data_IF_399119712727
#
_entry.id   IF_399119712727
#
_cell.length_a   1.000
_cell.length_b   1.000
_cell.length_c   1.000
_cell.angle_alpha   90.00
_cell.angle_beta   90.00
_cell.angle_gamma   90.00
#
_symmetry.space_group_name_H-M   'P 1'
#
loop_
_entity.id
_entity.type
_entity.pdbx_description
1 polymer ?
#
# COMPACT_ATOMS: atom_id res chain seq x y z
N UNK A 1 65.59 -26.16 -28.44
CA UNK A 1 64.56 -25.60 -27.55
C UNK A 1 63.94 -24.17 -27.33
N UNK A 2 63.27 -23.31 -28.19
CA UNK A 2 62.98 -22.26 -28.02
C UNK A 2 63.53 -21.12 -27.33
N UNK A 3 64.05 -20.43 -28.04
CA UNK A 3 63.01 -18.97 -28.29
C UNK A 3 62.29 -18.33 -26.56
N UNK A 4 63.12 -17.37 -26.62
CA UNK A 4 62.94 -15.89 -27.20
C UNK A 4 62.95 -14.55 -26.15
N UNK A 5 63.52 -13.30 -27.02
CA UNK A 5 64.06 -12.26 -26.49
C UNK A 5 62.54 -11.69 -25.46
N UNK A 6 62.65 -11.01 -24.48
CA UNK A 6 61.39 -9.91 -24.44
C UNK A 6 62.15 -8.51 -23.86
N UNK A 7 61.92 -7.35 -24.89
CA UNK A 7 62.11 -6.07 -24.21
C UNK A 7 61.08 -5.24 -23.53
N UNK A 8 61.74 -4.54 -23.98
CA UNK A 8 60.67 -2.89 -22.99
C UNK A 8 60.35 -2.29 -21.70
N UNK A 9 60.92 -1.66 -20.68
CA UNK A 9 60.66 -0.12 -20.79
C UNK A 9 59.34 0.37 -20.26
N UNK A 10 59.91 1.31 -19.46
CA UNK A 10 59.32 2.44 -19.19
C UNK A 10 57.62 2.88 -19.06
N UNK A 11 57.16 3.43 -18.19
CA UNK A 11 56.56 4.38 -17.64
C UNK A 11 55.86 4.70 -16.21
N UNK A 12 56.05 5.23 -15.63
CA UNK A 12 55.69 6.99 -15.01
C UNK A 12 54.59 7.05 -15.02
N UNK A 13 53.67 7.67 -14.16
CA UNK A 13 52.85 8.71 -13.60
C UNK A 13 52.09 8.32 -12.90
N UNK A 14 52.34 9.40 -11.40
CA UNK A 14 52.02 10.50 -11.09
C UNK A 14 50.84 10.58 -10.41
N UNK A 15 50.89 10.48 -9.09
CA UNK A 15 49.27 10.72 -8.35
C UNK A 15 49.76 12.03 -7.65
N UNK A 16 49.27 12.87 -7.62
CA UNK A 16 48.99 14.44 -7.26
C UNK A 16 48.15 14.69 -6.10
N UNK A 17 48.58 14.51 -5.15
CA UNK A 17 48.55 15.61 -3.38
C UNK A 17 48.11 16.71 -3.95
N UNK A 18 46.75 16.88 -3.07
CA UNK A 18 46.53 18.54 -2.97
C UNK A 18 45.92 18.48 -1.34
N UNK A 19 46.61 19.12 -0.72
CA UNK A 19 46.38 19.13 0.58
C UNK A 19 45.64 20.71 0.81
N UNK A 20 44.50 21.42 2.06
CA UNK A 20 44.16 22.29 2.14
C UNK A 20 42.57 22.24 2.42
N UNK A 21 42.57 21.91 3.96
CA UNK A 21 42.90 22.91 4.98
C UNK A 21 41.72 23.55 5.43
N UNK A 22 41.68 23.61 6.62
CA UNK A 22 41.24 24.50 7.56
C UNK A 22 39.41 25.12 7.30
N UNK A 23 38.64 25.85 8.25
CA UNK A 23 38.28 25.56 9.70
C UNK A 23 37.49 26.40 10.22
N UNK A 24 36.49 26.01 11.01
CA UNK A 24 35.74 26.53 12.23
C UNK A 24 35.09 25.50 13.10
N UNK A 25 35.32 25.24 13.73
CA UNK A 25 34.93 25.24 15.14
C UNK A 25 33.71 26.01 15.73
N UNK A 26 33.22 24.97 16.75
CA UNK A 26 32.99 26.16 18.28
C UNK A 26 31.59 24.38 18.85
N UNK A 27 32.29 23.58 19.85
CA UNK A 27 32.57 23.60 21.08
C UNK A 27 31.28 23.17 21.71
N UNK A 28 30.57 22.93 22.35
CA UNK A 28 29.98 22.82 23.43
C UNK A 28 30.18 21.73 24.14
N UNK A 29 30.36 21.86 25.84
CA UNK A 29 31.61 21.37 27.54
C UNK A 29 30.24 20.18 27.35
N UNK A 30 31.57 19.30 27.92
CA UNK A 30 31.56 18.13 28.45
C UNK A 30 31.85 19.34 30.08
N UNK A 31 30.95 18.87 31.31
CA UNK A 31 31.84 18.56 32.46
C UNK A 31 30.35 18.58 33.21
N UNK A 32 30.26 17.28 33.87
CA UNK A 32 29.89 17.31 35.21
C UNK A 32 30.47 16.24 36.48
N UNK A 33 31.19 16.50 37.31
CA UNK A 33 31.60 15.38 37.93
C UNK A 33 30.77 14.25 39.36
N UNK A 34 31.43 13.53 39.65
CA UNK A 34 31.20 12.75 40.81
C UNK A 34 30.51 13.25 41.88
N UNK A 35 29.16 12.52 42.19
CA UNK A 35 29.07 11.68 43.34
C UNK A 35 28.61 10.50 43.91
N UNK A 36 29.65 9.90 44.61
CA UNK A 36 29.88 8.98 45.17
C UNK A 36 29.06 9.16 46.58
N UNK A 37 28.01 8.27 46.97
CA UNK A 37 27.70 8.26 48.84
C UNK A 37 27.41 6.73 48.38
N UNK A 38 27.86 5.66 49.08
CA UNK A 38 27.71 4.42 49.54
C UNK A 38 26.43 4.75 50.46
N UNK A 39 25.94 3.69 50.33
CA UNK A 39 24.51 3.32 51.41
C UNK A 39 24.95 1.78 51.30
N UNK A 40 25.82 1.28 52.57
CA UNK A 40 25.65 0.07 53.30
C UNK A 40 24.68 -0.39 54.15
N UNK A 41 23.32 -0.94 53.63
CA UNK A 41 22.24 -1.28 54.03
C UNK A 41 23.25 -2.92 54.82
N UNK A 42 23.11 -3.03 56.40
CA UNK A 42 23.51 -3.87 57.12
C UNK A 42 22.66 -4.88 57.26
N UNK A 43 23.22 -6.40 56.83
CA UNK A 43 22.17 -7.09 56.92
C UNK A 43 22.05 -7.98 58.74
N UNK A 44 20.66 -7.69 58.97
CA UNK A 44 20.80 -8.07 60.48
C UNK A 44 19.72 -9.45 60.52
N UNK A 45 20.40 -10.23 60.55
CA UNK A 45 19.53 -11.73 61.35
C UNK A 45 19.10 -11.51 62.47
N UNK A 46 17.85 -11.53 62.65
CA UNK A 46 17.22 -11.69 63.69
C UNK A 46 16.51 -13.52 63.85
N UNK A 47 17.04 -14.30 64.54
CA UNK A 47 16.41 -15.41 65.13
C UNK A 47 15.36 -15.45 66.13
N UNK A 48 14.68 -16.61 65.89
CA UNK A 48 13.49 -16.96 67.25
C UNK A 48 12.20 -16.22 67.10
N UNK A 49 11.47 -17.61 67.52
CA UNK A 49 10.05 -17.14 67.97
C UNK A 49 8.81 -17.82 67.04
N UNK A 50 8.53 -19.08 66.96
CA UNK A 50 8.26 -20.42 67.68
C UNK A 50 6.47 -19.49 67.80
N UNK A 51 5.87 -19.99 67.48
CA UNK A 51 3.93 -20.44 67.86
C UNK A 51 3.26 -21.35 66.43
N UNK A 52 3.27 -22.61 66.94
CA UNK A 52 2.01 -23.31 67.10
C UNK A 52 0.80 -23.32 66.05
N UNK A 53 0.88 -24.55 65.34
CA UNK A 53 -0.29 -25.10 64.75
C UNK A 53 -1.15 -25.68 66.10
N UNK A 54 -2.64 -25.14 65.73
CA UNK A 54 -3.50 -26.34 66.18
C UNK A 54 -4.52 -26.58 64.96
N UNK A 55 -4.57 -27.52 64.66
CA UNK A 55 -6.31 -28.27 63.73
C UNK A 55 -7.14 -28.31 64.38
N UNK A 56 -7.89 -29.29 63.46
CA UNK A 56 -9.10 -29.85 63.35
C UNK A 56 -10.51 -28.67 64.33
N UNK A 57 -11.81 -28.95 63.46
CA UNK A 57 -12.79 -29.92 63.14
C UNK A 57 -13.75 -29.03 62.33
N UNK A 58 -14.55 -30.56 61.38
CA UNK A 58 -15.89 -30.49 61.10
C UNK A 58 -16.07 -31.69 62.09
N UNK A 59 -17.50 -32.07 62.18
CA UNK A 59 -18.46 -31.85 60.76
C UNK A 59 -19.57 -32.20 62.21
N UNK A 60 -20.84 -31.43 61.28
CA UNK A 60 -22.15 -31.47 61.43
C UNK A 60 -23.45 -30.86 60.63
N UNK A 61 -23.95 -32.14 59.89
CA UNK A 61 -25.32 -31.52 59.36
C UNK A 61 -26.39 -32.05 59.98
N UNK A 62 -27.49 -32.03 60.05
CA UNK A 62 -28.18 -32.61 59.11
C UNK A 62 -29.68 -32.08 58.38
N UNK A 63 -29.72 -32.89 57.08
CA UNK A 63 -31.17 -33.52 56.96
C UNK A 63 -32.35 -32.57 56.24
N UNK A 64 -33.43 -32.98 55.25
CA UNK A 64 -34.41 -32.21 55.31
C UNK A 64 -35.30 -31.98 53.70
N UNK A 65 -35.14 -32.88 52.88
CA UNK A 65 -36.67 -33.13 52.56
C UNK A 65 -37.08 -31.84 51.69
N UNK A 66 -37.93 -31.78 50.43
CA UNK A 66 -38.81 -32.75 49.58
C UNK A 66 -39.23 -31.77 48.46
N UNK A 67 -39.13 -32.30 47.32
CA UNK A 67 -40.18 -32.47 45.64
C UNK A 67 -40.46 -31.05 45.78
N UNK A 68 -40.78 -30.12 44.61
CA UNK A 68 -41.95 -30.05 44.04
C UNK A 68 -41.74 -29.76 42.40
N UNK A 69 -41.84 -30.62 41.39
CA UNK A 69 -42.62 -29.87 40.33
C UNK A 69 -43.38 -29.29 39.73
N UNK A 70 -43.01 -28.26 38.61
CA UNK A 70 -43.86 -27.10 38.56
C UNK A 70 -43.46 -26.52 36.92
N UNK A 71 -43.41 -26.89 36.66
CA UNK A 71 -43.64 -26.31 34.86
C UNK A 71 -45.12 -25.65 34.79
N UNK A 72 -45.45 -24.34 34.26
CA UNK A 72 -45.95 -24.47 32.49
C UNK A 72 -45.36 -23.05 31.81
N UNK A 73 -45.45 -23.43 30.58
CA UNK A 73 -45.98 -22.99 29.15
C UNK A 73 -45.77 -21.43 28.99
N UNK A 74 -45.02 -21.23 27.62
CA UNK A 74 -45.54 -20.84 26.52
C UNK A 74 -45.94 -19.03 26.87
N UNK A 75 -44.86 -18.49 26.60
CA UNK A 75 -45.15 -16.75 26.33
C UNK A 75 -44.42 -16.55 24.50
N UNK A 76 -45.24 -16.32 23.52
CA UNK A 76 -44.74 -16.24 22.18
C UNK A 76 -44.73 -14.58 22.16
N UNK A 77 -43.89 -13.87 22.25
CA UNK A 77 -44.16 -11.85 21.90
C UNK A 77 -43.26 -11.77 20.99
N UNK A 78 -43.65 -12.30 19.33
CA UNK A 78 -43.69 -10.98 18.76
C UNK A 78 -42.37 -9.95 19.03
N UNK A 79 -41.37 -9.72 17.51
CA UNK A 79 -40.85 -9.15 17.26
C UNK A 79 -41.67 -7.94 16.85
N UNK A 80 -40.93 -6.33 16.84
CA UNK A 80 -41.01 -5.77 15.35
C UNK A 80 -39.28 -5.13 15.41
N UNK A 81 -39.64 -5.47 13.60
CA UNK A 81 -38.32 -4.73 12.91
C UNK A 81 -38.56 -3.54 12.34
N UNK A 82 -37.60 -2.90 12.59
CA UNK A 82 -37.24 -1.44 11.84
C UNK A 82 -36.00 -1.26 12.71
N UNK A 83 -34.88 -1.65 11.50
CA UNK A 83 -34.16 -0.60 9.98
C UNK A 83 -34.46 0.90 10.64
N UNK A 84 -33.71 1.43 11.24
CA UNK A 84 -33.11 3.09 10.60
C UNK A 84 -32.05 2.74 10.47
N UNK A 85 -31.14 2.79 9.40
CA UNK A 85 -29.93 2.85 8.79
C UNK A 85 -29.93 4.69 8.54
N UNK A 86 -29.39 4.93 9.78
CA UNK A 86 -28.90 6.26 9.48
C UNK A 86 -27.09 6.13 9.02
N UNK A 87 -26.99 6.28 7.85
CA UNK A 87 -25.79 6.57 6.78
C UNK A 87 -25.27 7.80 7.60
N UNK A 88 -24.47 7.47 9.12
CA UNK A 88 -23.58 8.57 9.06
C UNK A 88 -22.43 8.68 8.42
N UNK A 89 -22.13 9.65 6.95
CA UNK A 89 -21.62 9.65 5.92
C UNK A 89 -20.16 10.32 6.92
N UNK A 90 -18.50 9.97 6.89
CA UNK A 90 -17.93 10.05 7.60
C UNK A 90 -17.18 11.16 6.97
N UNK A 91 -17.33 12.17 6.94
CA UNK A 91 -16.16 13.09 6.44
C UNK A 91 -14.91 13.06 6.60
N UNK A 92 -13.78 12.59 5.50
CA UNK A 92 -12.56 12.96 6.06
C UNK A 92 -11.99 14.04 5.79
N UNK A 93 -11.52 14.86 7.00
CA UNK A 93 -10.97 15.84 6.85
C UNK A 93 -9.38 16.09 6.26
N UNK A 94 -9.24 16.03 5.18
CA UNK A 94 -8.46 16.19 3.97
C UNK A 94 -8.52 17.68 3.24
N UNK A 95 -7.78 18.30 3.43
CA UNK A 95 -7.40 19.70 2.69
C UNK A 95 -6.95 19.28 1.18
N UNK A 96 -7.02 19.55 -0.27
CA UNK A 96 -6.28 19.82 -1.19
C UNK A 96 -6.76 21.03 -1.93
N UNK A 97 -5.66 21.62 -1.80
CA UNK A 97 -5.55 23.19 -2.99
C UNK A 97 -5.36 22.84 -4.14
N UNK A 98 -6.38 22.86 -4.82
CA UNK A 98 -6.12 22.63 -6.56
C UNK A 98 -6.94 23.55 -7.16
N UNK A 99 -6.82 24.92 -7.64
CA UNK A 99 -7.31 26.37 -8.15
C UNK A 99 -7.39 25.43 -9.70
N UNK A 100 -8.17 25.54 -10.22
CA UNK A 100 -8.42 25.57 -11.72
C UNK A 100 -9.72 26.64 -12.41
N UNK A 101 -8.72 27.38 -13.25
CA UNK A 101 -9.33 28.35 -13.83
C UNK A 101 -10.08 27.93 -14.87
N UNK A 102 -11.47 28.21 -15.17
CA UNK A 102 -12.45 28.20 -15.94
C UNK A 102 -12.27 28.91 -17.01
N UNK A 103 -11.75 28.56 -18.20
CA UNK A 103 -11.87 29.51 -19.33
C UNK A 103 -12.86 29.78 -19.80
N UNK A 104 -13.76 30.51 -20.34
CA UNK A 104 -14.41 30.62 -20.99
C UNK A 104 -14.67 30.96 -22.44
N UNK A 105 -15.00 30.24 -22.74
CA UNK A 105 -15.11 30.31 -24.58
C UNK A 105 -15.86 30.81 -25.51
N UNK A 106 -16.42 32.19 -25.45
CA UNK A 106 -17.43 32.65 -26.52
C UNK A 106 -17.28 31.87 -27.88
N UNK A 107 -18.54 31.75 -28.56
CA UNK A 107 -19.14 31.45 -29.71
C UNK A 107 -19.30 33.04 -30.19
N UNK A 108 -18.27 33.75 -31.57
CA UNK A 108 -18.69 34.42 -32.57
C UNK A 108 -19.44 33.87 -33.30
N UNK A 109 -20.54 34.62 -34.09
CA UNK A 109 -21.11 34.20 -35.71
C UNK A 109 -20.05 35.34 -36.24
N UNK A 110 -19.98 34.59 -37.16
CA UNK A 110 -19.65 35.91 -38.30
C UNK A 110 -20.21 36.35 -39.60
N UNK A 111 -20.89 36.61 -39.94
CA UNK A 111 -21.71 37.07 -40.82
C UNK A 111 -21.06 37.28 -41.99
N UNK A 112 -21.63 36.81 -43.27
CA UNK A 112 -20.97 37.02 -44.75
C UNK A 112 -20.74 38.49 -45.30
N UNK A 113 -19.36 39.11 -45.98
CA UNK A 113 -19.62 39.58 -47.07
C UNK A 113 -18.97 39.65 -47.97
N UNK A 114 -19.26 39.55 -48.95
CA UNK A 114 -19.34 40.15 -50.49
C UNK A 114 -17.32 40.00 -51.35
N UNK A 115 -17.44 39.77 -52.48
CA UNK A 115 -16.90 40.70 -53.92
C UNK A 115 -15.48 40.96 -53.86
N UNK A 116 -15.00 40.37 -54.73
CA UNK A 116 -13.33 41.13 -55.49
C UNK A 116 -12.93 39.70 -56.43
N UNK A 117 -13.77 40.49 -57.89
CA UNK A 117 -13.52 39.89 -59.06
C UNK A 117 -12.16 40.76 -59.46
N UNK A 118 -10.81 39.85 -60.49
CA UNK A 118 -10.02 40.62 -60.54
C UNK A 118 -8.80 39.40 -61.04
N UNK A 119 -9.31 38.91 -62.90
CA UNK A 119 -8.91 38.70 -64.07
C UNK A 119 -7.11 38.39 -64.00
N UNK A 120 -6.38 37.48 -64.77
CA UNK A 120 -5.91 37.96 -65.99
C UNK A 120 -4.31 37.65 -65.17
N UNK A 121 -3.85 36.43 -66.58
CA UNK A 121 -2.66 36.31 -66.60
C UNK A 121 -1.16 35.84 -66.22
N UNK A 122 -0.65 34.69 -66.32
CA UNK A 122 0.87 34.31 -67.07
C UNK A 122 0.77 32.37 -67.04
N UNK A 123 0.61 32.45 -68.31
CA UNK A 123 1.61 31.13 -68.32
C UNK A 123 2.88 31.78 -68.93
N UNK A 124 3.95 30.95 -68.37
CA UNK A 124 5.10 30.28 -68.57
C UNK A 124 6.05 30.10 -67.60
N UNK A 125 5.91 29.12 -67.19
CA UNK A 125 7.15 28.00 -66.32
C UNK A 125 6.88 26.72 -66.18
N UNK A 126 6.72 26.52 -67.25
CA UNK A 126 5.94 24.55 -66.99
C UNK A 126 7.42 23.97 -67.45
N UNK A 127 8.68 24.10 -67.55
CA UNK A 127 9.99 23.17 -67.53
C UNK A 127 11.14 22.75 -67.15
N UNK A 128 11.03 23.42 -65.78
CA UNK A 128 12.79 23.15 -64.68
C UNK A 128 11.87 22.35 -63.46
N UNK A 129 10.82 22.61 -63.40
CA UNK A 129 10.31 21.48 -61.95
C UNK A 129 10.02 20.15 -62.09
N UNK A 130 10.11 19.57 -63.35
CA UNK A 130 10.07 18.04 -63.18
C UNK A 130 11.38 17.76 -62.97
N UNK A 131 13.13 18.59 -63.13
CA UNK A 131 13.85 17.42 -63.57
C UNK A 131 14.53 17.62 -61.89
N UNK A 132 14.01 18.26 -60.82
CA UNK A 132 14.23 17.55 -59.67
C UNK A 132 13.51 16.96 -58.72
N UNK A 133 12.18 17.26 -59.36
CA UNK A 133 11.01 16.11 -58.49
C UNK A 133 11.50 14.23 -58.93
N UNK A 134 12.31 14.28 -59.85
CA UNK A 134 12.92 12.60 -60.68
C UNK A 134 14.20 12.16 -60.14
N UNK A 135 15.18 13.30 -59.54
CA UNK A 135 16.69 12.96 -58.51
C UNK A 135 15.73 12.62 -57.27
N UNK A 136 15.05 12.92 -56.32
CA UNK A 136 14.24 12.58 -55.12
C UNK A 136 13.84 10.86 -55.13
N UNK A 137 13.32 10.97 -55.92
CA UNK A 137 12.62 9.62 -56.11
C UNK A 137 13.28 8.45 -56.63
N UNK A 138 14.46 8.81 -57.30
CA UNK A 138 15.51 7.54 -57.32
C UNK A 138 16.24 7.40 -56.32
N UNK A 139 16.68 7.92 -55.42
CA UNK A 139 17.32 8.06 -53.97
C UNK A 139 16.89 7.12 -53.02
N UNK A 140 15.46 7.54 -52.62
CA UNK A 140 14.29 6.94 -51.89
C UNK A 140 14.23 5.07 -52.43
N UNK A 141 14.31 5.44 -53.66
CA UNK A 141 14.35 3.74 -53.96
C UNK A 141 15.43 2.74 -54.03
N UNK A 142 16.65 3.48 -53.30
CA UNK A 142 17.48 2.65 -53.30
C UNK A 142 17.76 2.78 -51.79
N UNK A 143 17.18 3.91 -51.16
CA UNK A 143 16.94 3.27 -49.50
C UNK A 143 15.91 2.48 -49.22
N UNK A 144 14.88 1.89 -50.06
CA UNK A 144 13.98 0.92 -49.52
C UNK A 144 14.10 -0.25 -50.21
N UNK A 145 15.55 0.28 -51.06
CA UNK A 145 15.33 -1.70 -51.79
C UNK A 145 17.06 -1.82 -50.76
N UNK A 146 17.32 -1.05 -50.23
CA UNK A 146 18.04 -1.68 -48.85
C UNK A 146 17.54 -2.32 -47.58
N UNK A 147 16.40 -1.47 -46.74
CA UNK A 147 15.47 -1.83 -46.18
C UNK A 147 14.67 -3.48 -46.24
N UNK A 148 14.31 -3.71 -47.38
CA UNK A 148 13.77 -4.93 -48.38
C UNK A 148 14.91 -6.04 -48.15
N UNK A 149 15.78 -5.62 -48.10
CA UNK A 149 17.06 -7.10 -48.21
C UNK A 149 17.28 -7.53 -46.64
N UNK A 150 17.33 -6.31 -45.57
CA UNK A 150 17.16 -6.93 -44.25
C UNK A 150 16.34 -7.55 -43.33
N UNK A 151 14.60 -7.50 -43.86
CA UNK A 151 13.88 -7.38 -43.75
C UNK A 151 13.63 -9.15 -44.59
N UNK A 152 14.23 -9.59 -45.25
CA UNK A 152 14.06 -10.58 -46.10
C UNK A 152 15.18 -11.51 -45.23
N UNK A 153 16.13 -11.52 -44.54
CA UNK A 153 17.06 -11.83 -43.62
C UNK A 153 16.60 -12.00 -42.82
N UNK A 154 15.37 -11.57 -41.64
CA UNK A 154 14.69 -11.82 -40.69
C UNK A 154 14.12 -12.98 -41.07
N UNK A 155 12.87 -12.83 -41.96
CA UNK A 155 12.02 -14.27 -42.50
C UNK A 155 12.86 -15.40 -43.06
N UNK A 156 13.94 -15.26 -43.28
CA UNK A 156 14.75 -16.76 -43.18
C UNK A 156 15.14 -17.32 -42.00
N UNK A 157 15.33 -16.55 -40.98
CA UNK A 157 15.58 -17.07 -39.81
C UNK A 157 14.31 -17.54 -38.83
N UNK A 158 12.74 -17.37 -39.37
CA UNK A 158 11.51 -17.47 -38.70
C UNK A 158 10.91 -18.57 -39.27
N UNK A 159 11.55 -19.46 -40.42
CA UNK A 159 11.11 -20.90 -40.68
C UNK A 159 10.61 -21.99 -39.34
N UNK A 160 9.59 -21.78 -39.33
CA UNK A 160 9.17 -22.88 -38.42
C UNK A 160 9.24 -22.66 -36.59
N UNK A 161 7.77 -21.98 -36.55
CA UNK A 161 6.77 -22.15 -35.53
C UNK A 161 5.57 -21.65 -36.18
N UNK A 162 4.84 -23.16 -36.55
CA UNK A 162 3.46 -23.37 -37.19
C UNK A 162 2.55 -23.05 -35.88
N UNK A 163 2.07 -21.54 -35.30
CA UNK A 163 0.85 -21.68 -34.37
C UNK A 163 -0.54 -22.30 -34.83
N UNK A 164 -0.19 -23.94 -34.38
CA UNK A 164 -1.21 -24.04 -34.27
C UNK A 164 -2.44 -24.06 -32.82
N UNK A 165 -3.27 -23.29 -33.39
CA UNK A 165 -4.40 -23.10 -32.51
C UNK A 165 -5.37 -24.30 -32.03
N UNK A 166 -4.92 -25.49 -31.73
CA UNK A 166 -4.83 -26.98 -31.01
C UNK A 166 -4.02 -27.32 -29.56
N UNK A 167 -3.88 -26.30 -28.75
CA UNK A 167 -3.01 -26.34 -27.96
C UNK A 167 -3.96 -26.44 -26.19
N UNK A 168 -5.17 -27.44 -26.53
CA UNK A 168 -5.51 -27.42 -25.11
C UNK A 168 -5.39 -28.98 -24.19
N UNK A 169 -4.88 -30.07 -24.57
CA UNK A 169 -4.92 -31.20 -23.92
C UNK A 169 -3.89 -31.93 -23.59
N UNK A 170 -2.04 -31.34 -24.31
CA UNK A 170 -1.03 -32.13 -23.55
C UNK A 170 0.39 -31.74 -23.03
N UNK A 171 -0.23 -30.59 -22.42
CA UNK A 171 0.71 -29.48 -21.56
C UNK A 171 1.15 -30.20 -20.35
N UNK A 172 1.01 -31.08 -19.80
CA UNK A 172 0.56 -31.83 -18.67
C UNK A 172 1.53 -32.82 -18.22
N UNK A 173 2.33 -33.22 -18.96
CA UNK A 173 4.01 -33.88 -18.10
C UNK A 173 5.27 -33.20 -18.45
N UNK A 174 5.52 -31.69 -18.94
CA UNK A 174 6.93 -31.62 -18.84
C UNK A 174 7.34 -31.12 -17.17
N UNK A 175 8.19 -30.83 -16.54
CA UNK A 175 8.16 -30.48 -15.10
C UNK A 175 8.29 -29.29 -15.35
N UNK A 176 7.55 -28.29 -15.21
CA UNK A 176 7.87 -26.51 -15.83
C UNK A 176 8.66 -26.17 -14.60
N UNK A 177 9.86 -25.29 -15.16
CA UNK A 177 10.35 -24.77 -13.77
C UNK A 177 9.57 -24.21 -13.36
N UNK A 178 9.50 -23.58 -12.06
CA UNK A 178 8.96 -22.87 -10.88
C UNK A 178 9.93 -21.56 -10.49
N UNK A 179 9.13 -20.35 -10.98
CA UNK A 179 10.28 -19.44 -10.58
C UNK A 179 10.11 -18.92 -9.67
N UNK A 180 8.82 -18.93 -9.09
CA UNK A 180 8.24 -18.55 -8.03
C UNK A 180 7.84 -19.64 -7.27
N UNK A 181 8.23 -20.50 -6.34
CA UNK A 181 7.35 -22.06 -5.48
C UNK A 181 6.23 -21.70 -4.94
N UNK A 182 5.49 -21.98 -4.60
CA UNK A 182 4.25 -21.71 -3.50
C UNK A 182 5.08 -22.07 -2.14
N UNK A 183 4.82 -21.38 -1.43
CA UNK A 183 4.84 -21.57 0.04
C UNK A 183 3.73 -21.54 0.60
N UNK A 184 3.40 -22.53 1.59
CA UNK A 184 2.33 -22.62 2.61
C UNK A 184 2.55 -21.86 3.40
N UNK A 185 1.91 -20.35 3.70
CA UNK A 185 2.62 -19.73 4.69
C UNK A 185 1.32 -19.97 5.67
N UNK A 186 2.33 -20.23 7.27
CA UNK A 186 1.60 -20.20 8.68
C UNK A 186 0.52 -18.78 8.68
N UNK A 187 -0.52 -19.86 9.52
CA UNK A 187 -1.66 -18.98 9.90
C UNK A 187 -1.32 -18.16 10.58
N UNK A 188 -1.59 -16.55 10.46
CA UNK A 188 -1.72 -15.54 11.38
C UNK A 188 -1.89 -16.06 12.91
N UNK A 189 -0.70 -15.64 13.56
CA UNK A 189 -1.31 -15.73 15.30
C UNK A 189 -2.01 -14.96 16.14
N UNK A 190 -3.07 -15.11 16.72
CA UNK A 190 -3.41 -14.01 17.47
C UNK A 190 -2.40 -13.38 17.70
N UNK A 191 -1.29 -13.99 18.43
CA UNK A 191 -0.49 -12.50 19.11
C UNK A 191 0.12 -11.63 18.43
N UNK A 192 0.52 -12.21 17.01
CA UNK A 192 1.05 -11.20 16.16
C UNK A 192 -0.19 -10.14 15.26
N UNK A 193 -1.38 -10.91 15.48
CA UNK A 193 -2.10 -9.64 15.49
C UNK A 193 -2.22 -8.50 16.29
N UNK A 194 -2.67 -8.98 17.41
CA UNK A 194 -2.60 -8.16 18.74
C UNK A 194 -1.21 -7.36 18.69
N UNK A 195 0.04 -7.63 18.49
CA UNK A 195 1.19 -6.78 18.37
C UNK A 195 1.18 -6.02 17.13
N UNK A 196 0.69 -5.96 16.18
CA UNK A 196 0.39 -5.21 15.06
C UNK A 196 -0.45 -4.07 14.86
N UNK A 197 -1.69 -4.95 15.78
CA UNK A 197 -2.67 -3.74 16.33
C UNK A 197 -2.29 -2.53 17.38
N UNK A 198 -1.48 -2.71 18.30
CA UNK A 198 -0.65 -2.24 19.38
C UNK A 198 0.69 -1.38 18.64
N UNK A 199 0.96 -1.90 17.52
CA UNK A 199 2.01 -0.70 17.09
C UNK A 199 1.58 0.12 15.82
N UNK A 200 -0.29 0.37 15.31
CA UNK A 200 -0.79 0.90 14.58
C UNK A 200 -0.47 2.55 15.08
N UNK A 201 -0.33 3.18 14.80
CA UNK A 201 0.08 4.92 15.06
C UNK A 201 -1.41 5.06 15.41
N UNK A 202 -2.62 5.16 14.64
CA UNK A 202 -4.37 5.47 15.23
C UNK A 202 -4.63 5.22 16.13
N UNK A 203 -4.37 3.91 16.67
CA UNK A 203 -4.03 3.27 17.94
C UNK A 203 -3.79 3.94 18.91
N UNK A 204 -2.34 3.96 18.86
CA UNK A 204 -1.42 4.94 19.84
C UNK A 204 -1.99 6.29 20.10
N UNK A 205 -2.19 7.14 18.82
CA UNK A 205 -3.28 8.41 18.61
C UNK A 205 -4.26 8.45 19.55
N UNK A 206 -5.45 7.62 19.67
CA UNK A 206 -6.44 7.41 20.22
C UNK A 206 -6.39 6.71 21.59
N UNK A 207 -5.34 6.04 21.61
CA UNK A 207 -4.77 6.29 23.05
C UNK A 207 -4.27 7.35 23.97
N UNK A 208 -3.42 7.79 23.43
CA UNK A 208 -3.26 9.15 24.14
C UNK A 208 -4.43 10.34 24.37
N UNK A 209 -5.41 9.94 23.15
CA UNK A 209 -6.76 11.21 23.50
C UNK A 209 -7.29 10.10 25.09
N UNK A 210 -7.65 9.27 25.00
CA UNK A 210 -8.39 8.47 25.60
C UNK A 210 -7.63 8.68 27.17
N UNK A 211 -6.18 9.15 27.29
CA UNK A 211 -5.49 8.98 28.76
C UNK A 211 -5.82 10.53 29.19
N UNK A 212 -5.81 11.48 28.31
CA UNK A 212 -5.69 12.82 28.45
C UNK A 212 -7.26 13.39 28.88
N UNK A 213 -8.54 12.90 28.25
CA UNK A 213 -9.51 12.78 28.90
C UNK A 213 -10.30 12.11 29.92
N UNK A 214 -9.18 10.60 30.22
CA UNK A 214 -9.87 10.22 31.54
C UNK A 214 -8.72 11.12 32.72
N UNK A 215 -8.11 11.39 32.14
CA UNK A 215 -7.38 12.16 33.39
C UNK A 215 -8.39 13.66 33.68
N UNK A 216 -9.25 14.31 32.95
CA UNK A 216 -10.33 15.20 33.07
C UNK A 216 -11.12 14.81 33.87
N UNK A 217 -11.83 13.83 33.36
CA UNK A 217 -13.54 13.00 33.53
C UNK A 217 -13.18 12.35 35.18
N UNK A 218 -11.65 11.48 35.52
CA UNK A 218 -11.92 10.76 36.24
C UNK A 218 -10.51 11.22 37.37
N UNK A 219 -9.34 12.17 36.61
CA UNK A 219 -8.59 12.55 37.96
C UNK A 219 -7.41 11.68 38.05
N UNK A 220 -7.39 10.72 37.04
CA UNK A 220 -6.45 9.63 36.52
C UNK A 220 -6.58 8.98 35.31
N UNK A 221 -5.60 9.43 34.13
CA UNK A 221 -5.22 8.66 33.29
C UNK A 221 -5.31 7.42 32.86
N UNK A 222 -5.05 6.50 33.72
CA UNK A 222 -4.37 4.82 34.03
C UNK A 222 -5.95 4.06 34.57
N UNK A 223 -6.95 4.89 34.95
CA UNK A 223 -8.37 4.20 34.76
C UNK A 223 -8.83 2.96 33.86
N UNK A 224 -8.43 4.11 32.62
CA UNK A 224 -9.32 3.47 31.15
C UNK A 224 -8.29 2.39 30.79
N UNK A 225 -7.35 2.93 30.41
CA UNK A 225 -6.10 2.21 30.17
C UNK A 225 -6.50 1.12 30.64
N UNK A 226 -6.75 0.46 31.67
CA UNK A 226 -6.85 -0.73 33.11
C UNK A 226 -7.78 -1.50 32.25
N UNK A 227 -9.42 -0.53 32.08
CA UNK A 227 -10.29 -1.38 31.38
C UNK A 227 -10.18 -1.92 30.22
N UNK A 228 -9.71 -0.74 28.96
CA UNK A 228 -8.95 -1.85 27.74
C UNK A 228 -8.67 -2.63 28.07
N UNK A 229 -7.43 -2.57 29.22
CA UNK A 229 -7.04 -3.76 29.09
C UNK A 229 -7.25 -4.86 29.50
N UNK A 230 -8.43 -4.79 30.41
CA UNK A 230 -8.89 -6.15 30.75
C UNK A 230 -9.77 -6.61 29.36
N UNK A 231 -10.64 -5.90 28.79
CA UNK A 231 -10.85 -6.73 27.31
C UNK A 231 -10.34 -7.25 26.57
N UNK A 232 -8.35 -7.18 26.93
CA UNK A 232 -8.13 -8.14 25.81
C UNK A 232 -7.52 -7.10 24.27
N UNK A 233 -8.18 -6.35 24.20
CA UNK A 233 -8.24 -5.46 22.86
C UNK A 233 -9.48 -5.92 21.79
N UNK A 234 -10.22 -6.62 22.92
CA UNK A 234 -11.68 -6.72 21.85
C UNK A 234 -12.13 -5.62 21.76
N UNK A 235 -12.94 -5.38 20.20
CA UNK A 235 -13.68 -4.13 19.75
C UNK A 235 -15.02 -3.82 20.49
N UNK A 236 -15.30 -5.17 20.74
CA UNK A 236 -17.10 -5.21 21.24
C UNK A 236 -17.38 -4.87 22.65
N UNK A 237 -16.21 -5.37 23.24
CA UNK A 237 -15.98 -5.27 24.95
C UNK A 237 -15.69 -3.84 25.16
N UNK A 238 -14.98 -3.07 24.48
CA UNK A 238 -14.24 -1.68 24.55
C UNK A 238 -15.89 -0.62 23.91
N UNK A 239 -16.50 -1.63 22.92
CA UNK A 239 -17.93 -0.60 22.46
C UNK A 239 -18.56 -0.74 23.81
N UNK A 240 -18.88 -1.83 24.30
CA UNK A 240 -19.65 -1.63 25.59
C UNK A 240 -18.81 -0.63 26.90
N UNK A 241 -17.89 -1.01 27.66
CA UNK A 241 -17.19 0.07 28.05
C UNK A 241 -17.36 1.97 27.62
N UNK A 242 -17.79 2.09 26.32
CA UNK A 242 -17.69 3.42 25.94
C UNK A 242 -19.23 3.54 26.49
N UNK A 243 -20.57 2.73 25.95
CA UNK A 243 -21.80 2.83 26.92
C UNK A 243 -21.47 2.91 27.70
N UNK A 244 -20.98 2.41 28.96
CA UNK A 244 -20.81 2.38 30.53
C UNK A 244 -20.43 3.70 30.66
N UNK A 245 -19.37 4.31 30.18
CA UNK A 245 -18.67 5.22 30.64
C UNK A 245 -20.11 6.31 30.58
N UNK A 246 -20.76 6.34 29.52
CA UNK A 246 -21.58 7.65 28.81
C UNK A 246 -23.10 7.22 30.27
N UNK A 247 -23.72 5.65 30.53
CA UNK A 247 -24.54 5.81 30.89
C UNK A 247 -24.42 5.93 32.46
N UNK A 248 -23.25 5.27 32.96
CA UNK A 248 -22.94 5.57 34.29
C UNK A 248 -21.88 5.69 34.59
N UNK A 249 -20.79 6.51 34.40
CA UNK A 249 -19.06 6.58 34.55
C UNK A 249 -19.00 6.53 35.68
N UNK A 250 -19.94 6.48 36.78
CA UNK A 250 -19.56 6.60 38.82
C UNK A 250 -19.00 5.14 38.41
N UNK A 251 -19.54 4.33 37.77
CA UNK A 251 -19.51 2.42 37.86
C UNK A 251 -18.12 2.23 37.56
N UNK A 252 -17.32 3.19 36.38
CA UNK A 252 -15.99 2.39 36.31
C UNK A 252 -14.77 3.24 37.35
N UNK A 253 -15.07 4.47 37.72
CA UNK A 253 -14.07 5.46 38.69
C UNK A 253 -14.73 6.38 39.69
N UNK A 254 -14.38 6.78 40.23
CA UNK A 254 -15.23 8.35 41.01
C UNK A 254 -14.56 9.11 39.78
N UNK A 255 -15.71 10.43 39.26
CA UNK A 255 -15.50 11.32 38.59
C UNK A 255 -14.60 12.37 39.51
N UNK A 256 -13.46 12.95 38.85
CA UNK A 256 -12.63 14.25 38.99
C UNK A 256 -13.66 15.04 40.02
N UNK A 257 -13.29 16.11 41.13
CA UNK A 257 -13.76 17.52 42.05
C UNK A 257 -14.73 16.58 43.08
N UNK A 258 -15.34 17.53 43.91
CA UNK A 258 -16.59 16.68 44.47
C UNK A 258 -17.79 17.52 44.10
N UNK A 259 -18.90 16.34 44.36
CA UNK A 259 -20.33 17.41 44.63
C UNK A 259 -20.80 16.87 46.39
N UNK A 260 -21.36 17.74 46.51
CA UNK A 260 -21.78 17.81 48.48
C UNK A 260 -23.56 18.16 47.78
N UNK A 261 -23.86 17.63 48.51
CA UNK A 261 -25.56 17.09 48.71
C UNK A 261 -25.62 17.59 49.93
N UNK A 262 -26.11 18.81 50.29
CA UNK A 262 -26.74 18.99 51.42
C UNK A 262 -28.76 18.65 51.48
N UNK A 263 -28.18 17.29 52.40
CA UNK A 263 -29.34 16.87 52.69
C UNK A 263 -30.46 17.93 53.09
N UNK A 264 -31.30 18.06 53.03
CA UNK A 264 -32.94 19.03 53.77
C UNK A 264 -33.23 18.18 54.65
N UNK A 265 -32.57 19.07 56.27
CA UNK A 265 -33.23 18.16 57.42
C UNK A 265 -34.95 18.66 57.13
N UNK A 266 -35.78 18.15 57.62
CA UNK A 266 -37.32 18.10 57.97
C UNK A 266 -37.90 18.85 57.61
N UNK A 267 -37.36 20.11 57.35
CA UNK A 267 -37.76 21.81 56.98
C UNK A 267 -37.40 21.29 55.42
N UNK A 268 -38.90 21.12 54.69
CA UNK A 268 -39.24 21.23 53.46
C UNK A 268 -38.32 22.17 52.73
N UNK A 269 -36.86 22.18 52.46
CA UNK A 269 -36.33 22.82 51.09
C UNK A 269 -35.69 21.83 50.16
N UNK A 270 -35.46 22.35 48.82
CA UNK A 270 -35.11 21.64 48.08
C UNK A 270 -33.98 21.15 48.26
N UNK A 271 -33.26 19.84 48.19
CA UNK A 271 -31.70 19.50 48.20
C UNK A 271 -30.84 20.26 46.98
N UNK A 272 -29.95 21.10 48.18
CA UNK A 272 -29.08 21.95 47.39
C UNK A 272 -27.83 20.88 47.23
N UNK A 273 -27.71 20.98 46.02
CA UNK A 273 -26.36 20.38 45.02
C UNK A 273 -25.50 21.57 44.53
N UNK A 274 -24.10 21.13 45.44
CA UNK A 274 -23.04 22.09 45.43
C UNK A 274 -22.06 21.16 44.42
N UNK A 275 -21.31 21.84 43.07
CA UNK A 275 -20.73 20.91 42.72
C UNK A 275 -19.20 22.00 41.99
N UNK A 276 -18.10 21.22 42.43
CA UNK A 276 -16.74 22.04 42.29
C UNK A 276 -16.84 22.23 40.82
N UNK A 277 -15.84 23.18 40.28
CA UNK A 277 -15.88 23.28 38.43
C UNK A 277 -15.28 22.03 37.83
N UNK A 278 -14.04 21.62 38.60
CA UNK A 278 -13.58 20.56 38.19
C UNK A 278 -14.90 19.01 38.43
N UNK A 279 -15.73 19.31 38.91
CA UNK A 279 -17.31 18.24 38.98
C UNK A 279 -17.72 18.28 37.54
N UNK A 280 -18.15 19.78 37.19
CA UNK A 280 -18.69 20.25 35.82
C UNK A 280 -18.08 19.94 34.92
N UNK A 281 -16.50 20.37 34.77
CA UNK A 281 -15.78 19.79 34.19
C UNK A 281 -16.14 18.43 33.79
N UNK A 282 -15.50 17.20 34.54
CA UNK A 282 -15.95 16.15 33.81
C UNK A 282 -16.90 15.77 33.50
N UNK A 283 -18.28 15.93 33.92
CA UNK A 283 -19.54 15.82 33.70
C UNK A 283 -19.68 16.12 32.05
N UNK A 284 -19.15 17.50 31.89
CA UNK A 284 -19.45 17.76 30.72
C UNK A 284 -18.38 17.34 29.59
N UNK A 285 -17.57 16.42 29.95
CA UNK A 285 -16.23 15.86 29.06
C UNK A 285 -16.86 14.35 28.89
N UNK A 286 -17.75 13.64 29.68
CA UNK A 286 -18.03 12.38 29.76
C UNK A 286 -18.80 11.77 28.35
N UNK A 287 -19.34 12.47 27.60
CA UNK A 287 -19.90 12.21 26.47
C UNK A 287 -18.68 12.27 24.94
N UNK A 288 -18.03 13.06 25.58
CA UNK A 288 -16.40 13.21 24.69
C UNK A 288 -15.95 11.84 24.44
N UNK A 289 -15.50 11.92 25.88
CA UNK A 289 -14.71 10.22 26.58
C UNK A 289 -15.69 9.27 26.35
N UNK A 290 -16.83 9.23 25.80
CA UNK A 290 -17.36 8.17 25.47
C UNK A 290 -16.87 7.85 24.32
N UNK A 291 -17.29 8.63 23.27
CA UNK A 291 -16.84 8.78 21.82
C UNK A 291 -15.61 8.70 21.44
N UNK A 292 -15.29 8.94 22.04
CA UNK A 292 -13.65 8.47 21.89
C UNK A 292 -13.50 7.06 21.84
N UNK A 293 -13.97 6.55 22.89
CA UNK A 293 -14.02 4.87 23.55
C UNK A 293 -14.44 4.45 22.25
N UNK A 294 -15.51 4.77 21.89
CA UNK A 294 -16.07 4.14 20.79
C UNK A 294 -15.59 3.85 19.24
N UNK A 295 -15.03 5.38 18.48
CA UNK A 295 -13.92 5.24 18.13
C UNK A 295 -12.78 4.62 17.96
N UNK A 296 -12.22 4.33 19.58
CA UNK A 296 -11.14 3.65 19.28
C UNK A 296 -11.04 1.87 19.14
N UNK A 297 -12.48 2.19 20.13
CA UNK A 297 -13.32 0.20 19.41
C UNK A 297 -13.21 0.10 17.67
N UNK A 298 -13.81 0.89 17.34
CA UNK A 298 -13.95 1.00 15.73
C UNK A 298 -12.37 0.94 14.87
N UNK A 299 -11.45 1.92 15.60
CA UNK A 299 -10.05 1.70 14.77
C UNK A 299 -9.71 0.17 15.09
N UNK A 300 -9.82 0.13 16.58
CA UNK A 300 -9.38 -1.84 16.75
C UNK A 300 -9.90 -2.48 15.76
N UNK A 301 -10.76 -2.57 15.89
CA UNK A 301 -11.54 -3.61 14.37
C UNK A 301 -11.31 -3.48 13.38
N UNK A 302 -11.34 -2.10 12.45
CA UNK A 302 -10.55 -2.01 11.36
C UNK A 302 -9.67 -2.05 11.12
N UNK A 303 -8.44 -2.02 11.78
CA UNK A 303 -7.04 -2.05 11.66
C UNK A 303 -6.61 -3.84 11.93
N UNK A 304 -7.64 -4.73 12.72
CA UNK A 304 -7.34 -6.08 13.31
C UNK A 304 -7.83 -6.86 11.65
N UNK A 305 -9.14 -6.30 10.98
CA UNK A 305 -9.80 -6.55 9.77
C UNK A 305 -8.83 -6.39 8.84
N UNK A 306 -8.21 -4.99 8.50
CA UNK A 306 -7.36 -4.53 7.20
C UNK A 306 -6.23 -6.03 7.80
N UNK A 307 -5.51 -6.13 9.06
CA UNK A 307 -4.26 -7.15 9.16
C UNK A 307 -4.69 -8.41 8.33
N UNK A 308 -5.66 -9.04 8.83
CA UNK A 308 -6.23 -10.28 8.49
C UNK A 308 -6.48 -10.31 7.02
N UNK A 309 -6.93 -9.67 6.52
CA UNK A 309 -7.26 -9.38 5.17
C UNK A 309 -6.31 -9.23 4.42
N UNK A 310 -5.00 -8.10 5.00
CA UNK A 310 -3.60 -8.19 3.91
C UNK A 310 -2.91 -9.75 4.23
N UNK A 311 -2.69 -10.70 5.23
CA UNK A 311 -2.01 -11.83 5.20
C UNK A 311 -2.75 -12.33 4.48
N UNK A 312 -4.17 -12.64 4.43
CA UNK A 312 -5.04 -13.50 3.72
C UNK A 312 -4.83 -13.60 1.92
N UNK A 313 -4.41 -12.15 1.38
CA UNK A 313 -4.25 -11.71 0.04
C UNK A 313 -2.63 -11.96 0.24
N UNK A 314 -1.86 -11.85 1.11
CA UNK A 314 -0.90 -12.52 1.06
C UNK A 314 -0.49 -14.36 0.63
N UNK A 315 -1.39 -14.98 1.50
CA UNK A 315 -1.66 -15.83 0.86
C UNK A 315 -2.13 -16.87 -0.02
N UNK A 316 -2.76 -16.02 -0.23
CA UNK A 316 -3.49 -16.20 -1.59
C UNK A 316 -2.66 -15.76 -2.84
N UNK A 317 -1.52 -15.01 -2.99
CA UNK A 317 -0.71 -14.84 -4.01
C UNK A 317 0.73 -15.76 -3.80
N UNK A 318 0.57 -16.15 -2.50
CA UNK A 318 2.30 -17.38 -2.42
C UNK A 318 1.55 -19.04 -2.56
N UNK A 319 0.18 -19.03 -2.67
CA UNK A 319 -0.62 -20.12 -3.38
C UNK A 319 -0.52 -20.53 -4.63
N UNK A 320 -0.01 -19.37 -5.65
CA UNK A 320 -0.21 -19.83 -6.75
C UNK A 320 1.47 -19.62 -7.27
N UNK A 321 2.22 -20.68 -7.47
CA UNK A 321 3.61 -20.73 -8.12
C UNK A 321 3.74 -20.25 -9.12
N UNK A 322 4.85 -19.39 -9.65
CA UNK A 322 4.74 -18.65 -11.06
C UNK A 322 5.77 -19.28 -11.80
N UNK A 323 5.29 -19.95 -12.71
CA UNK A 323 5.96 -20.91 -13.80
C UNK A 323 6.97 -19.99 -14.35
N UNK A 324 8.15 -20.51 -14.69
CA UNK A 324 8.95 -19.76 -15.65
C UNK A 324 8.64 -19.16 -17.10
N UNK A 325 9.01 -18.16 -17.52
CA UNK A 325 8.41 -18.03 -18.65
C UNK A 325 8.45 -18.81 -20.08
N UNK A 326 7.96 -19.01 -20.89
CA UNK A 326 7.47 -19.85 -21.88
C UNK A 326 8.81 -19.76 -22.48
N UNK A 327 9.39 -20.57 -23.75
CA UNK A 327 10.28 -20.70 -24.34
C UNK A 327 10.12 -19.75 -25.54
N UNK A 328 8.89 -19.29 -25.66
CA UNK A 328 8.99 -18.07 -27.21
C UNK A 328 9.47 -17.03 -25.77
N UNK A 329 8.77 -16.67 -24.75
CA UNK A 329 9.15 -15.39 -24.00
C UNK A 329 10.54 -15.49 -23.66
N UNK A 330 11.10 -17.03 -23.19
CA UNK A 330 12.96 -16.73 -23.02
C UNK A 330 13.39 -16.12 -24.72
N UNK A 331 12.88 -16.66 -25.19
CA UNK A 331 13.47 -16.26 -26.80
C UNK A 331 13.80 -14.78 -27.11
N UNK A 332 12.25 -14.38 -26.73
CA UNK A 332 12.08 -12.63 -26.75
C UNK A 332 12.84 -11.97 -26.02
N UNK A 333 13.15 -12.28 -24.48
CA UNK A 333 14.11 -11.83 -23.44
C UNK A 333 16.16 -11.68 -24.07
N UNK A 334 16.22 -12.92 -25.09
CA UNK A 334 17.31 -12.81 -25.98
C UNK A 334 17.54 -11.59 -27.20
N UNK A 335 16.11 -11.20 -27.47
CA UNK A 335 16.40 -9.88 -28.58
C UNK A 335 17.03 -8.88 -27.99
N UNK A 336 17.95 -8.12 -29.18
CA UNK A 336 17.76 -6.74 -28.89
C UNK A 336 16.48 -5.47 -29.02
N UNK A 337 16.38 -4.45 -28.12
CA UNK A 337 15.57 -3.69 -27.87
C UNK A 337 14.74 -3.49 -30.01
N UNK A 338 15.19 -3.83 -30.69
CA UNK A 338 14.60 -3.29 -31.65
C UNK A 338 14.31 -4.26 -32.33
N UNK A 339 15.00 -5.28 -32.34
CA UNK A 339 14.08 -6.92 -32.31
C UNK A 339 13.13 -7.31 -32.04
N UNK A 340 12.36 -6.91 -30.57
CA UNK A 340 11.78 -7.30 -29.67
C UNK A 340 10.76 -6.43 -29.96
N UNK A 341 10.56 -5.15 -30.53
CA UNK A 341 9.63 -3.98 -31.14
C UNK A 341 9.16 -4.64 -32.29
N UNK A 342 10.10 -5.38 -33.26
CA UNK A 342 10.31 -6.05 -34.46
C UNK A 342 9.09 -6.81 -34.65
N UNK A 343 9.27 -8.38 -33.43
CA UNK A 343 8.77 -9.38 -33.17
C UNK A 343 7.06 -9.23 -32.54
N UNK A 344 7.39 -7.94 -31.61
CA UNK A 344 6.23 -7.66 -30.50
C UNK A 344 5.06 -7.06 -31.77
N UNK A 345 5.46 -6.11 -32.75
CA UNK A 345 4.46 -5.58 -33.80
C UNK A 345 3.98 -6.59 -34.84
N UNK A 346 4.84 -7.81 -35.12
CA UNK A 346 4.76 -8.32 -36.15
C UNK A 346 3.39 -10.00 -35.28
N UNK A 347 3.67 -10.25 -34.18
CA UNK A 347 2.98 -10.66 -32.90
C UNK A 347 2.19 -10.67 -31.91
N UNK A 348 0.93 -10.07 -32.05
CA UNK A 348 0.14 -9.55 -30.82
C UNK A 348 -0.09 -10.49 -29.67
N UNK A 349 -0.31 -12.30 -30.42
CA UNK A 349 -0.25 -13.09 -29.15
C UNK A 349 0.83 -13.05 -28.34
N UNK A 350 2.30 -12.54 -28.81
CA UNK A 350 3.17 -12.48 -28.42
C UNK A 350 3.17 -11.72 -27.19
N UNK A 351 2.81 -10.41 -28.03
CA UNK A 351 2.34 -9.08 -26.92
C UNK A 351 1.54 -9.46 -25.53
N UNK A 352 0.21 -10.21 -26.06
CA UNK A 352 -0.76 -10.54 -25.14
C UNK A 352 -0.17 -11.19 -24.18
N UNK A 353 0.47 -12.26 -24.47
CA UNK A 353 1.74 -13.40 -23.15
C UNK A 353 2.68 -13.09 -22.54
N UNK A 354 3.52 -11.55 -23.21
CA UNK A 354 4.10 -10.88 -22.08
C UNK A 354 3.45 -9.99 -21.35
N UNK A 355 1.78 -9.60 -21.47
CA UNK A 355 1.30 -9.02 -20.50
C UNK A 355 0.58 -9.67 -19.74
N UNK A 356 0.23 -10.75 -19.75
CA UNK A 356 -0.54 -11.88 -19.15
C UNK A 356 0.42 -12.32 -17.92
N UNK A 357 1.79 -12.44 -18.60
CA UNK A 357 2.85 -13.12 -17.71
C UNK A 357 3.28 -11.78 -16.56
N UNK A 358 3.76 -10.12 -17.07
CA UNK A 358 3.23 -9.33 -15.91
C UNK A 358 2.83 -9.36 -15.21
N UNK A 359 1.27 -9.90 -15.53
CA UNK A 359 0.76 -9.73 -14.26
C UNK A 359 0.15 -10.70 -13.39
N UNK A 360 0.72 -12.00 -13.84
CA UNK A 360 0.95 -12.86 -12.96
C UNK A 360 1.90 -12.72 -11.93
N UNK A 361 3.19 -11.87 -12.62
CA UNK A 361 4.45 -11.70 -11.34
C UNK A 361 3.88 -10.51 -10.70
N UNK A 362 3.51 -9.60 -11.10
CA UNK A 362 3.05 -8.35 -10.47
C UNK A 362 1.63 -9.09 -9.44
N UNK A 363 1.17 -10.08 -9.78
CA UNK A 363 0.21 -10.34 -8.82
C UNK A 363 0.88 -11.33 -7.50
N UNK A 364 1.70 -11.75 -7.80
CA UNK A 364 2.95 -12.64 -6.88
C UNK A 364 3.59 -12.31 -5.99
N UNK A 365 4.19 -10.94 -6.68
CA UNK A 365 5.07 -10.32 -5.25
C UNK A 365 4.17 -9.02 -5.17
N UNK A 366 4.02 -8.81 -3.90
CA UNK A 366 4.27 -7.71 -3.20
C UNK A 366 4.50 -6.11 -3.50
N UNK A 367 4.04 -5.29 -3.04
CA UNK A 367 4.54 -3.88 -3.61
C UNK A 367 6.15 -3.90 -2.93
N UNK A 368 6.21 -4.27 -1.43
CA UNK A 368 7.21 -3.95 -1.19
C UNK A 368 8.71 -5.28 -1.48
N UNK A 369 7.89 -6.36 -2.05
CA UNK A 369 8.91 -6.95 -3.00
C UNK A 369 8.99 -6.82 -4.33
N UNK A 370 8.55 -5.52 -4.77
CA UNK A 370 8.72 -5.07 -6.52
C UNK A 370 9.60 -3.44 -6.07
N UNK A 371 9.18 -2.98 -5.08
CA UNK A 371 10.29 -2.14 -4.78
C UNK A 371 11.35 -2.79 -4.27
N UNK A 372 12.10 -3.93 -3.86
CA UNK A 372 13.28 -3.91 -3.44
C UNK A 372 13.84 -4.28 -4.89
N UNK A 373 13.14 -4.88 -5.67
CA UNK A 373 13.44 -5.17 -7.49
C UNK A 373 13.79 -3.91 -7.67
N UNK A 374 13.27 -3.08 -7.52
CA UNK A 374 13.22 -1.45 -8.35
C UNK A 374 14.53 -0.82 -7.59
N UNK A 375 14.80 -1.09 -6.64
CA UNK A 375 15.70 -0.73 -5.58
C UNK A 375 17.42 -1.55 -5.74
N UNK A 376 17.21 -3.13 -6.66
CA UNK A 376 18.02 -3.47 -6.29
C UNK A 376 18.92 -4.59 -4.85
N UNK A 377 17.87 -4.30 -4.40
CA UNK A 377 17.63 -4.96 -2.94
C UNK A 377 17.57 -6.35 -2.94
N UNK A 378 18.36 -7.37 -3.44
CA UNK A 378 18.03 -8.93 -3.53
C UNK A 378 18.17 -9.21 -2.19
N UNK A 379 18.44 -8.41 -1.65
CA UNK A 379 18.66 -9.43 -0.50
C UNK A 379 17.67 -9.36 0.68
N UNK A 380 16.83 -8.11 0.56
CA UNK A 380 15.48 -7.95 1.40
C UNK A 380 14.69 -8.65 0.28
N UNK A 381 14.55 -9.22 -0.85
CA UNK A 381 13.70 -9.65 -1.79
C UNK A 381 14.03 -10.84 -1.73
N UNK A 382 15.01 -11.77 -0.95
CA UNK A 382 15.14 -13.26 -0.96
C UNK A 382 15.33 -13.44 0.44
N UNK A 383 15.06 -12.93 1.02
CA UNK A 383 14.29 -12.52 2.61
C UNK A 383 13.06 -13.19 2.77
N UNK A 384 12.44 -11.65 2.16
CA UNK A 384 10.98 -11.92 2.11
C UNK A 384 10.35 -12.86 1.33
N UNK A 385 11.07 -13.14 0.17
CA UNK A 385 10.08 -14.75 -0.47
C UNK A 385 10.73 -15.67 0.02
N UNK A 386 11.32 -16.14 0.99
CA UNK A 386 12.35 -16.92 2.05
C UNK A 386 13.49 -17.76 0.62
N UNK A 387 13.65 -17.69 -0.32
CA UNK A 387 14.61 -17.84 -1.34
C UNK A 387 16.01 -17.87 -1.11
N UNK A 388 16.76 -18.46 -1.70
CA UNK A 388 18.01 -18.53 -2.11
C UNK A 388 18.51 -17.20 -2.76
N UNK A 389 19.31 -16.13 -2.61
CA UNK A 389 19.83 -15.36 -3.09
C UNK A 389 19.77 -15.21 -5.16
N UNK A 390 20.33 -16.61 -4.80
CA UNK A 390 20.48 -16.56 -6.44
C UNK A 390 18.91 -16.94 -7.19
N UNK A 391 17.99 -17.75 -6.70
CA UNK A 391 16.51 -17.44 -6.98
C UNK A 391 16.24 -16.43 -7.42
N UNK A 392 16.25 -15.54 -5.93
CA UNK A 392 15.77 -14.34 -5.91
C UNK A 392 16.48 -13.10 -7.06
N UNK A 393 17.62 -13.14 -7.23
CA UNK A 393 18.06 -12.79 -8.80
C UNK A 393 17.82 -12.79 -10.22
N UNK A 394 17.29 -14.13 -9.93
CA UNK A 394 16.74 -14.66 -11.12
C UNK A 394 15.33 -14.52 -11.15
N UNK A 395 14.30 -14.07 -10.35
CA UNK A 395 13.04 -13.24 -10.13
C UNK A 395 13.65 -12.08 -10.46
N UNK A 396 14.47 -11.38 -10.13
CA UNK A 396 14.25 -9.85 -10.07
C UNK A 396 14.89 -9.55 -11.98
N UNK A 397 15.43 -10.12 -12.12
CA UNK A 397 16.16 -10.05 -13.70
C UNK A 397 14.97 -10.46 -14.57
N UNK A 398 14.06 -11.45 -14.13
CA UNK A 398 12.83 -11.90 -15.56
C UNK A 398 11.59 -10.76 -15.25
N UNK A 399 11.33 -10.49 -14.21
CA UNK A 399 10.44 -9.07 -13.59
C UNK A 399 10.86 -8.08 -14.42
N UNK A 400 11.98 -7.37 -14.68
CA UNK A 400 12.74 -6.41 -15.08
C UNK A 400 13.04 -6.29 -16.31
N UNK A 401 13.28 -7.41 -17.41
CA UNK A 401 13.44 -7.80 -18.49
C UNK A 401 11.54 -8.11 -18.46
N UNK A 402 10.51 -8.65 -18.27
CA UNK A 402 9.51 -8.34 -18.45
C UNK A 402 8.57 -7.10 -18.65
N UNK A 403 9.32 -6.22 -17.61
CA UNK A 403 8.57 -5.18 -17.55
C UNK A 403 9.39 -3.73 -18.79
N UNK A 404 10.49 -4.07 -18.93
CA UNK A 404 11.10 -3.40 -20.27
C UNK A 404 10.59 -3.89 -21.38
N UNK A 405 10.19 -4.95 -21.85
CA UNK A 405 9.64 -5.39 -22.83
C UNK A 405 8.04 -5.04 -23.00
N UNK A 406 7.42 -4.86 -21.70
CA UNK A 406 5.96 -4.38 -21.58
C UNK A 406 5.59 -2.41 -21.97
N UNK A 407 6.93 -2.24 -21.19
CA UNK A 407 7.02 -0.40 -21.77
C UNK A 407 7.64 -0.45 -23.21
N UNK A 408 8.35 -1.41 -24.12
CA UNK A 408 8.36 -1.02 -24.97
C UNK A 408 7.23 -1.61 -25.84
N UNK A 409 6.29 -2.39 -25.73
CA UNK A 409 5.09 -2.87 -26.37
C UNK A 409 4.07 -1.54 -26.48
N UNK A 410 3.63 -1.41 -25.28
CA UNK A 410 3.17 -0.06 -25.21
C UNK A 410 3.30 1.26 -25.87
N UNK A 411 4.70 1.51 -25.84
CA UNK A 411 5.32 2.73 -26.81
C UNK A 411 4.78 2.44 -28.14
N UNK A 412 4.76 0.96 -28.50
CA UNK A 412 4.84 0.79 -29.96
C UNK A 412 3.19 0.96 -29.99
N UNK A 413 2.22 0.82 -29.67
CA UNK A 413 0.60 0.70 -29.01
C UNK A 413 0.49 2.65 -29.22
N UNK A 414 1.27 3.47 -28.65
CA UNK A 414 1.27 4.77 -28.71
C UNK A 414 1.75 5.36 -30.14
N UNK A 415 2.53 4.95 -30.19
CA UNK A 415 3.01 5.78 -32.08
C UNK A 415 2.40 5.18 -32.87
N UNK A 416 1.58 4.13 -32.70
CA UNK A 416 0.60 3.41 -33.81
C UNK A 416 -0.77 4.47 -34.05
N UNK A 417 -0.84 4.97 -32.55
CA UNK A 417 -2.53 5.64 -32.61
C UNK A 417 -1.97 6.94 -32.78
N UNK A 418 -1.23 7.68 -32.51
CA UNK A 418 0.09 8.88 -32.61
C UNK A 418 -0.26 8.81 -34.63
N UNK A 419 0.13 7.97 -35.29
CA UNK A 419 0.32 8.16 -36.89
C UNK A 419 -1.19 7.81 -37.07
N UNK A 420 -2.08 7.29 -36.90
CA UNK A 420 -3.20 6.91 -36.86
C UNK A 420 -4.10 8.70 -36.78
N UNK A 421 -3.94 9.18 -35.85
CA UNK A 421 -3.98 10.46 -35.72
C UNK A 421 -4.04 11.63 -37.20
N UNK A 422 -2.41 11.47 -37.05
CA UNK A 422 -1.69 12.42 -38.04
C UNK A 422 -2.44 12.33 -39.68
N UNK A 423 -2.65 10.65 -39.80
CA UNK A 423 -3.16 10.19 -41.29
C UNK A 423 -4.44 10.90 -41.47
N UNK A 424 -5.18 10.91 -40.42
CA UNK A 424 -6.59 11.21 -40.18
C UNK A 424 -6.68 12.99 -40.22
N UNK A 425 -5.43 13.37 -39.93
CA UNK A 425 -5.45 15.13 -39.75
C UNK A 425 -5.52 15.41 -41.33
N UNK A 426 -4.35 14.77 -41.95
CA UNK A 426 -4.17 15.20 -43.72
C UNK A 426 -5.32 14.31 -44.52
N UNK A 427 -5.96 13.49 -44.51
CA UNK A 427 -7.05 13.46 -44.98
C UNK A 427 -8.49 14.54 -44.78
N UNK A 428 -8.88 14.83 -44.04
CA UNK A 428 -9.09 15.69 -43.30
C UNK A 428 -8.59 17.48 -43.88
N UNK A 429 -8.07 17.87 -43.83
CA UNK A 429 -6.95 19.17 -44.51
C UNK A 429 -7.24 19.08 -45.98
N UNK A 430 -7.37 17.63 -46.68
CA UNK A 430 -7.24 17.76 -48.29
C UNK A 430 -8.86 17.90 -48.29
N UNK A 431 -9.61 17.37 -47.36
CA UNK A 431 -11.43 17.98 -48.09
C UNK A 431 -11.51 19.19 -48.09
N UNK A 432 -11.03 20.03 -46.89
CA UNK A 432 -11.28 21.54 -46.85
C UNK A 432 -11.27 22.51 -48.26
N UNK A 433 -10.44 21.79 -48.79
CA UNK A 433 -9.92 22.90 -50.36
C UNK A 433 -10.59 22.37 -51.48
N UNK A 434 -12.17 22.30 -50.88
CA UNK A 434 -13.30 22.16 -52.42
C UNK A 434 -13.35 23.54 -53.24
N UNK A 435 -12.92 23.94 -54.39
CA UNK A 435 -12.76 25.12 -54.75
C UNK A 435 -14.62 25.58 -54.76
N UNK A 436 -14.88 26.66 -54.25
CA UNK A 436 -16.07 27.66 -54.12
C UNK A 436 -16.22 27.72 -55.97
N UNK A 437 -17.27 27.16 -56.47
CA UNK A 437 -17.66 27.29 -57.67
C UNK A 437 -18.56 28.16 -57.67
#
# INVERSE_FOLDING_TARGET
MKRSEVKTLKKEEASGETLGARDAQSAFDRDLVAGEHGEQAHSLQTADGTLQYTGTRGPSGPAGETLSQGEPNLGVESLPSSEAEESFSLNPFFSDDESTGEFQGSRQDFSSSNFGEGGISSAVETTHFQSVQMRGIAEESKAVRKSLKYTRSVEASFDVVSFSSDRSIERLQQPRDILIPSTEQTTLSESEIARRVADDDHIKASYEQIERLSKIVYGNEAVLQREISRTGGDPTLIHRLSEDVKNNPASISRLAGSQFTRLADATRLPSLVMKTMGRTEAEEHVPFLSFILRNHAKIVEFTRDRIVAEHRDMQKRRENPVEAPSKELSRLFLFSKGQQIGVLSELPELRDAVCCYAAVLNAALSKDEQKAIQDNDIRKLAESLNLSFERAGKIAETFNLVKDIQESAQQIEINAARGAVVEFRKQHSSRAVMPSF
#
